data_IF_091238741814
#
_entry.id   IF_091238741814
#
_cell.length_a   1.000
_cell.length_b   1.000
_cell.length_c   1.000
_cell.angle_alpha   90.00
_cell.angle_beta   90.00
_cell.angle_gamma   90.00
#
_symmetry.space_group_name_H-M   'P 1'
#
loop_
_entity.id
_entity.type
_entity.pdbx_description
1 polymer ?
#
# COMPACT_ATOMS: atom_id res chain seq x y z
N UNK A 1 -3.59 -27.52 14.18
CA UNK A 1 -4.60 -28.09 12.64
C UNK A 1 -4.69 -26.41 12.43
N UNK A 2 -4.87 -26.13 11.54
CA UNK A 2 -4.81 -24.48 11.01
C UNK A 2 -6.50 -24.58 10.49
N UNK A 3 -7.05 -24.22 10.80
CA UNK A 3 -9.00 -23.69 10.52
C UNK A 3 -8.76 -23.50 8.84
N UNK A 4 -8.31 -23.79 7.76
CA UNK A 4 -8.78 -23.88 6.36
C UNK A 4 -9.69 -23.58 5.37
N UNK A 5 -10.44 -24.55 5.91
CA UNK A 5 -11.28 -25.03 5.32
C UNK A 5 -13.24 -24.01 4.81
N UNK A 6 -12.47 -22.77 5.66
CA UNK A 6 -13.68 -21.80 5.16
C UNK A 6 -13.78 -20.99 4.67
N UNK A 7 -12.50 -20.41 3.90
CA UNK A 7 -12.38 -19.33 3.29
C UNK A 7 -13.06 -18.95 2.40
N UNK A 8 -13.69 -18.01 2.32
CA UNK A 8 -14.82 -17.82 0.65
C UNK A 8 -13.27 -17.12 -0.41
N UNK A 9 -12.33 -17.96 -0.50
CA UNK A 9 -11.23 -17.55 -1.95
C UNK A 9 -11.81 -17.02 -3.10
N UNK A 10 -13.25 -17.02 -3.14
CA UNK A 10 -13.84 -16.70 -4.44
C UNK A 10 -14.06 -15.27 -4.03
N UNK A 11 -14.04 -14.44 -3.09
CA UNK A 11 -14.28 -13.00 -2.38
C UNK A 11 -12.57 -12.42 -2.51
N UNK A 12 -11.97 -13.29 -2.31
CA UNK A 12 -10.20 -12.86 -1.90
C UNK A 12 -9.60 -12.56 -3.48
N UNK A 13 -9.71 -13.98 -3.90
CA UNK A 13 -8.68 -13.89 -5.41
C UNK A 13 -9.64 -14.06 -6.53
N UNK A 14 -9.87 -12.90 -7.11
CA UNK A 14 -10.74 -12.80 -8.52
C UNK A 14 -11.09 -13.76 -9.56
N UNK A 15 -9.59 -14.21 -9.74
CA UNK A 15 -9.57 -15.69 -10.65
C UNK A 15 -9.97 -16.95 -10.05
N UNK A 16 -10.42 -17.23 -8.87
CA UNK A 16 -10.89 -18.73 -8.26
C UNK A 16 -11.37 -19.35 -8.97
N UNK A 17 -12.54 -18.47 -9.55
CA UNK A 17 -14.08 -19.55 -10.28
C UNK A 17 -13.42 -19.94 -11.70
N UNK A 18 -11.91 -19.17 -12.22
CA UNK A 18 -11.43 -19.65 -13.50
C UNK A 18 -10.04 -20.73 -13.31
N UNK A 19 -9.80 -20.76 -12.07
CA UNK A 19 -9.03 -22.12 -11.69
C UNK A 19 -9.57 -23.35 -12.02
N UNK A 20 -8.76 -24.61 -12.00
CA UNK A 20 -9.20 -26.02 -12.12
C UNK A 20 -9.45 -26.55 -10.40
N UNK A 21 -9.48 -27.44 -10.64
CA UNK A 21 -10.35 -28.16 -8.94
C UNK A 21 -8.92 -28.23 -8.21
N UNK A 22 -8.00 -28.58 -8.77
CA UNK A 22 -6.88 -29.43 -8.57
C UNK A 22 -5.59 -27.85 -8.04
N UNK A 23 -6.05 -26.57 -8.98
CA UNK A 23 -5.03 -25.81 -8.57
C UNK A 23 -5.91 -25.03 -7.54
N UNK A 24 -7.51 -24.62 -7.49
CA UNK A 24 -7.69 -24.16 -6.22
C UNK A 24 -7.27 -25.19 -4.72
N UNK A 25 -7.08 -26.62 -4.69
CA UNK A 25 -7.59 -27.32 -3.67
C UNK A 25 -5.99 -26.92 -3.54
N UNK A 26 -4.39 -26.75 -4.04
CA UNK A 26 -3.82 -26.43 -3.95
C UNK A 26 -3.67 -25.28 -3.19
N UNK A 27 -4.26 -24.06 -3.70
CA UNK A 27 -4.25 -23.02 -3.01
C UNK A 27 -4.49 -23.02 -1.76
N UNK A 28 -5.77 -23.77 -1.25
CA UNK A 28 -6.97 -23.75 -0.52
C UNK A 28 -5.68 -24.16 0.87
N UNK A 29 -5.16 -25.53 0.34
CA UNK A 29 -4.20 -26.50 1.15
C UNK A 29 -2.81 -25.44 1.48
N UNK A 30 -2.66 -24.73 1.14
CA UNK A 30 -1.40 -23.81 1.28
C UNK A 30 -1.18 -22.69 1.67
N UNK A 31 -2.59 -22.12 1.63
CA UNK A 31 -2.69 -20.65 2.07
C UNK A 31 -2.68 -20.63 3.79
N UNK A 32 -2.13 -19.77 4.19
CA UNK A 32 -1.84 -19.19 5.93
C UNK A 32 -2.45 -18.16 5.48
N UNK A 33 -3.16 -17.87 7.14
CA UNK A 33 -3.78 -16.93 7.85
C UNK A 33 -2.56 -16.45 9.12
N UNK A 34 -2.31 -14.69 8.59
CA UNK A 34 -1.23 -14.38 9.47
C UNK A 34 -1.95 -12.60 10.03
N UNK A 35 -1.92 -12.42 11.35
CA UNK A 35 -2.04 -11.39 12.02
C UNK A 35 -0.97 -10.46 12.25
N UNK A 36 -0.80 -9.47 11.74
CA UNK A 36 0.03 -8.46 12.02
C UNK A 36 0.07 -7.20 12.65
N UNK A 37 1.14 -6.73 13.53
CA UNK A 37 0.50 -5.52 13.91
C UNK A 37 1.17 -4.86 13.45
N UNK A 38 0.87 -3.28 13.66
CA UNK A 38 1.07 -1.66 12.88
C UNK A 38 2.76 -1.72 13.07
N UNK A 39 3.18 -1.05 12.38
CA UNK A 39 4.63 -1.15 12.58
C UNK A 39 5.48 -2.75 12.08
N UNK A 40 4.58 -3.76 11.49
CA UNK A 40 5.16 -5.37 11.24
C UNK A 40 5.98 -4.93 9.81
N UNK A 41 7.63 -4.97 9.58
CA UNK A 41 7.65 -5.59 8.09
C UNK A 41 7.58 -6.85 7.56
N UNK A 42 6.85 -6.95 6.83
CA UNK A 42 6.57 -8.11 5.92
C UNK A 42 6.97 -8.38 4.86
N UNK A 43 8.07 -7.19 4.33
CA UNK A 43 8.67 -7.59 3.22
C UNK A 43 9.32 -6.42 2.76
N UNK A 44 11.56 -7.44 2.94
CA UNK A 44 12.48 -5.66 3.11
C UNK A 44 13.34 -6.21 1.88
N UNK A 45 12.85 -5.84 0.65
CA UNK A 45 13.99 -5.84 -0.57
C UNK A 45 13.69 -7.28 -1.22
N UNK A 46 14.76 -8.30 -2.02
CA UNK A 46 14.78 -8.83 -2.97
C UNK A 46 15.17 -10.34 -2.32
N UNK A 47 15.46 -10.51 -1.36
CA UNK A 47 16.24 -11.67 -0.20
C UNK A 47 14.68 -12.43 0.10
N UNK A 48 13.76 -11.40 0.85
CA UNK A 48 12.63 -12.02 1.39
C UNK A 48 11.36 -12.17 0.55
N UNK A 49 11.12 -13.58 0.31
CA UNK A 49 9.74 -14.12 -0.66
C UNK A 49 9.03 -14.58 0.26
N UNK A 50 7.94 -13.57 1.12
CA UNK A 50 7.09 -13.98 1.89
C UNK A 50 5.98 -14.80 0.84
N UNK A 51 6.04 -14.83 0.16
CA UNK A 51 4.76 -14.73 -0.76
C UNK A 51 3.54 -14.13 -1.77
N UNK A 52 2.37 -14.54 -2.04
CA UNK A 52 0.99 -13.67 -2.69
C UNK A 52 0.75 -13.02 -1.25
N UNK A 53 0.31 -11.93 -0.94
CA UNK A 53 -0.57 -11.49 0.69
C UNK A 53 -2.03 -11.06 -0.21
N UNK A 54 -2.82 -11.32 0.25
CA UNK A 54 -3.80 -10.98 0.20
C UNK A 54 -4.46 -10.41 1.51
N UNK A 55 -4.55 -8.81 1.70
CA UNK A 55 -5.06 -7.99 3.16
C UNK A 55 -6.57 -8.54 3.07
N UNK A 56 -7.09 -9.47 3.91
CA UNK A 56 -8.28 -9.78 4.46
C UNK A 56 -8.36 -8.63 5.26
N UNK A 57 -8.26 -7.74 6.28
CA UNK A 57 -8.63 -6.75 6.91
C UNK A 57 -7.56 -5.72 7.27
N UNK A 58 -7.62 -4.55 7.47
CA UNK A 58 -6.52 -3.47 7.70
C UNK A 58 -5.59 -2.93 6.76
N UNK A 59 -4.76 -2.26 6.93
CA UNK A 59 -4.26 -1.84 5.97
C UNK A 59 -2.10 -2.19 5.61
N UNK A 60 -1.99 -2.13 4.44
CA UNK A 60 -0.56 -2.30 4.29
C UNK A 60 0.06 -0.92 3.29
N UNK A 61 1.19 -0.75 3.51
CA UNK A 61 2.24 0.07 2.75
C UNK A 61 2.91 -0.20 2.32
N UNK A 62 3.69 0.22 0.57
CA UNK A 62 4.59 -0.10 0.16
C UNK A 62 5.44 1.14 -0.46
N UNK A 63 6.41 1.01 0.18
CA UNK A 63 7.25 2.19 -0.04
C UNK A 63 8.75 2.10 -0.81
N UNK A 64 9.82 2.84 -1.05
CA UNK A 64 11.01 2.76 -1.37
C UNK A 64 11.28 3.69 -0.48
N UNK A 65 13.39 2.98 -0.39
CA UNK A 65 13.74 3.78 0.73
C UNK A 65 15.04 4.04 0.38
N UNK A 66 15.43 5.41 0.05
CA UNK A 66 16.45 5.71 -0.49
C UNK A 66 18.00 5.78 0.37
N UNK A 67 19.29 5.82 -0.82
CA UNK A 67 20.59 5.58 0.69
C UNK A 67 20.20 6.93 1.81
N UNK A 68 19.92 7.90 1.87
CA UNK A 68 19.62 8.77 2.79
C UNK A 68 18.94 8.71 3.98
N UNK A 69 18.10 7.02 3.54
CA UNK A 69 16.97 6.85 4.78
C UNK A 69 15.57 7.47 4.81
N UNK A 70 15.33 8.10 3.56
CA UNK A 70 14.05 8.91 2.94
C UNK A 70 13.43 8.14 2.39
N UNK A 71 11.87 7.53 2.94
CA UNK A 71 10.41 7.24 2.18
C UNK A 71 9.99 7.70 1.52
N UNK A 72 9.69 7.13 0.59
CA UNK A 72 8.33 7.47 -0.08
C UNK A 72 7.25 6.71 -0.41
N UNK A 73 5.90 6.70 0.07
CA UNK A 73 5.04 5.70 -0.35
C UNK A 73 4.87 5.42 -1.92
N UNK A 74 5.01 3.90 -2.21
CA UNK A 74 4.62 3.90 -3.73
C UNK A 74 2.39 4.03 -3.76
N UNK A 75 2.07 2.93 -2.97
CA UNK A 75 1.04 3.03 -2.57
C UNK A 75 0.82 2.31 -1.70
N UNK A 76 -0.92 2.32 -1.15
CA UNK A 76 -1.28 0.96 0.15
C UNK A 76 -2.31 0.63 -0.45
N UNK A 77 -2.25 -0.90 0.31
CA UNK A 77 -2.97 -1.84 -0.01
C UNK A 77 -4.33 -1.97 1.11
N UNK A 78 -5.81 -2.10 0.79
CA UNK A 78 -6.52 -2.06 1.85
C UNK A 78 -7.47 -3.62 1.72
N UNK A 79 -8.45 -3.63 2.55
CA UNK A 79 -8.91 -4.44 2.10
C UNK A 79 -9.46 -5.48 0.87
N UNK A 80 -9.34 -6.42 0.86
CA UNK A 80 -9.28 -7.78 -0.70
C UNK A 80 -7.93 -6.98 -1.35
N UNK A 81 -7.26 -6.45 -1.44
CA UNK A 81 -6.04 -6.26 -2.13
C UNK A 81 -5.04 -7.07 -2.31
N UNK A 82 -4.14 -7.62 -3.38
CA UNK A 82 -3.41 -8.23 -3.00
C UNK A 82 -2.30 -7.63 -3.23
N UNK A 83 -0.75 -8.08 -3.04
CA UNK A 83 0.25 -7.80 -2.67
C UNK A 83 1.49 -8.61 -3.69
N UNK A 84 1.80 -8.67 -4.49
CA UNK A 84 2.56 -9.14 -5.47
C UNK A 84 3.90 -8.83 -5.26
N UNK A 85 4.42 -7.34 -4.89
CA UNK A 85 6.11 -7.23 -4.48
C UNK A 85 6.50 -7.78 -3.57
N UNK A 86 5.39 -8.56 -2.59
CA UNK A 86 6.16 -9.36 -1.13
C UNK A 86 6.33 -10.82 -2.13
N UNK A 87 5.75 -11.55 -3.13
CA UNK A 87 6.67 -12.18 -3.85
C UNK A 87 7.46 -12.33 -5.30
N UNK A 88 8.29 -11.07 -5.01
CA UNK A 88 9.11 -10.75 -6.15
C UNK A 88 9.61 -12.05 -6.67
N UNK A 89 10.45 -12.92 -5.74
CA UNK A 89 11.10 -13.83 -6.45
C UNK A 89 10.34 -15.07 -7.19
N UNK A 90 8.97 -14.58 -7.98
CA UNK A 90 8.49 -15.21 -9.23
C UNK A 90 8.76 -14.23 -10.07
N UNK A 91 9.04 -12.89 -9.88
CA UNK A 91 9.28 -12.13 -10.74
C UNK A 91 10.63 -11.92 -11.11
N UNK A 92 11.83 -12.36 -12.04
CA UNK A 92 12.76 -12.19 -12.45
C UNK A 92 12.98 -10.76 -12.35
N UNK A 93 12.47 -10.10 -13.14
CA UNK A 93 12.84 -8.43 -13.64
C UNK A 93 12.88 -7.27 -12.73
N UNK A 94 11.76 -7.66 -11.59
CA UNK A 94 12.43 -6.42 -10.28
C UNK A 94 13.55 -6.42 -10.02
N UNK A 95 14.22 -5.01 -10.49
CA UNK A 95 15.47 -4.63 -9.60
C UNK A 95 15.55 -3.47 -8.77
N UNK A 96 14.55 -3.33 -8.08
CA UNK A 96 14.14 -2.17 -7.02
C UNK A 96 13.62 -2.67 -6.11
N UNK A 97 14.24 -2.63 -4.92
CA UNK A 97 14.02 -3.10 -3.34
C UNK A 97 12.40 -1.88 -2.97
N UNK A 98 11.50 -2.59 -2.79
CA UNK A 98 10.41 -2.36 -2.13
C UNK A 98 9.99 -2.74 -0.71
N UNK A 99 9.30 -2.20 0.31
CA UNK A 99 9.45 -2.50 1.74
C UNK A 99 7.44 -2.42 1.75
N UNK A 100 7.12 -3.75 2.48
CA UNK A 100 6.17 -3.69 2.46
C UNK A 100 5.57 -3.62 4.38
N UNK A 101 4.99 -2.77 4.40
CA UNK A 101 4.60 -2.76 6.10
C UNK A 101 3.35 -2.50 6.27
N UNK A 102 2.85 -2.96 7.90
CA UNK A 102 1.84 -2.54 8.35
C UNK A 102 0.93 -1.23 8.68
N UNK A 103 0.48 -0.56 8.16
CA UNK A 103 0.09 0.68 8.59
C UNK A 103 -0.94 0.26 9.91
N UNK A 104 -1.73 -0.31 9.47
CA UNK A 104 -2.77 -0.73 10.86
C UNK A 104 -2.53 -2.29 11.39
N UNK A 105 -3.15 -2.93 12.28
CA UNK A 105 -2.96 -4.41 12.65
C UNK A 105 -3.59 -4.70 11.56
N UNK A 106 -3.30 -6.03 10.66
CA UNK A 106 -3.83 -6.61 9.61
C UNK A 106 -3.94 -7.99 9.56
N UNK A 107 -4.81 -8.38 9.22
CA UNK A 107 -5.22 -9.71 8.81
C UNK A 107 -5.05 -9.82 7.07
N UNK A 108 -4.27 -10.93 7.37
CA UNK A 108 -3.84 -11.24 5.62
C UNK A 108 -3.86 -13.01 5.48
N UNK A 109 -3.60 -13.29 4.23
CA UNK A 109 -3.85 -14.35 3.79
C UNK A 109 -2.40 -14.40 2.62
N UNK A 110 -1.68 -15.08 2.94
CA UNK A 110 -0.63 -15.77 2.29
C UNK A 110 -0.34 -16.48 1.61
N UNK A 111 -0.28 -16.98 0.17
CA UNK A 111 -0.15 -17.67 -0.51
C UNK A 111 1.24 -18.12 -1.10
N UNK A 112 2.46 -18.99 -0.63
CA UNK A 112 3.26 -19.69 -0.86
C UNK A 112 4.00 -19.33 -2.10
N UNK A 113 4.93 -18.30 -2.54
CA UNK A 113 5.39 -17.98 -3.79
C UNK A 113 5.11 -19.14 -4.72
N UNK A 114 6.33 -20.12 -4.41
CA UNK A 114 6.32 -21.34 -5.62
C UNK A 114 4.97 -22.26 -6.02
N UNK A 115 3.89 -21.89 -5.05
CA UNK A 115 2.60 -22.38 -5.42
C UNK A 115 1.69 -21.49 -6.60
N UNK A 116 2.08 -19.98 -5.89
CA UNK A 116 1.46 -19.21 -7.01
C UNK A 116 2.20 -18.98 -8.35
N UNK A 117 3.56 -19.39 -8.28
CA UNK A 117 4.23 -19.33 -9.26
C UNK A 117 3.65 -20.66 -10.69
N UNK A 118 3.68 -21.77 -9.91
CA UNK A 118 3.52 -22.87 -10.64
C UNK A 118 1.68 -22.80 -11.14
N UNK A 119 0.57 -21.98 -10.84
CA UNK A 119 -0.18 -22.12 -11.27
C UNK A 119 -0.41 -20.94 -12.28
N UNK A 120 0.81 -19.55 -11.87
CA UNK A 120 0.67 -18.83 -13.06
C UNK A 120 1.47 -19.52 -14.22
N UNK A 121 2.26 -20.69 -14.71
CA UNK A 121 2.91 -20.78 -15.77
C UNK A 121 1.98 -21.86 -15.93
N UNK A 122 1.04 -22.51 -15.35
CA UNK A 122 -0.38 -23.36 -15.84
C UNK A 122 -1.64 -23.03 -16.26
N UNK A 123 -1.94 -22.25 -15.67
CA UNK A 123 -3.21 -21.21 -16.04
C UNK A 123 -3.09 -19.90 -16.75
N UNK A 124 -3.59 -19.67 -17.99
CA UNK A 124 -3.46 -18.50 -18.75
C UNK A 124 -4.81 -17.49 -17.60
N UNK A 125 -5.56 -17.79 -17.17
CA UNK A 125 -6.52 -16.73 -16.86
C UNK A 125 -5.45 -16.15 -14.94
N UNK A 126 -4.88 -17.40 -14.53
CA UNK A 126 -4.43 -16.81 -13.18
C UNK A 126 -2.76 -15.89 -14.08
N UNK A 127 -2.53 -15.97 -14.95
CA UNK A 127 -0.70 -15.18 -15.37
C UNK A 127 -1.93 -13.92 -15.95
N UNK A 128 -2.99 -14.12 -16.92
CA UNK A 128 -3.58 -12.70 -17.14
C UNK A 128 -4.10 -11.81 -15.73
N UNK A 129 -4.42 -12.32 -14.83
CA UNK A 129 -4.99 -11.61 -13.25
C UNK A 129 -3.59 -11.03 -13.03
N UNK A 130 -2.45 -11.95 -12.90
CA UNK A 130 -1.26 -11.14 -12.30
C UNK A 130 -0.85 -10.00 -13.47
N UNK A 131 -0.91 -10.11 -14.57
CA UNK A 131 -0.78 -9.00 -15.63
C UNK A 131 -1.20 -7.89 -15.19
N UNK A 132 -2.39 -7.87 -14.93
CA UNK A 132 -3.89 -6.91 -14.45
C UNK A 132 -3.15 -6.06 -12.90
N UNK A 133 -3.13 -7.12 -12.54
CA UNK A 133 -2.58 -6.45 -11.33
C UNK A 133 -1.06 -5.25 -11.47
N UNK A 134 -0.25 -6.31 -12.07
CA UNK A 134 0.83 -5.50 -12.30
C UNK A 134 0.60 -4.37 -12.86
N UNK A 135 -0.09 -4.58 -14.32
CA UNK A 135 -0.75 -3.11 -14.88
C UNK A 135 -1.06 -1.90 -14.21
N UNK A 136 -2.08 -2.23 -12.91
CA UNK A 136 -2.96 -1.15 -12.19
C UNK A 136 -1.76 -1.13 -11.30
N UNK A 137 -0.76 -1.80 -10.61
CA UNK A 137 0.10 -1.11 -9.70
C UNK A 137 1.76 -0.18 -10.61
N UNK A 138 1.51 -0.51 -11.65
CA UNK A 138 2.77 0.45 -13.00
C UNK A 138 2.11 1.80 -12.86
N UNK A 139 0.95 2.06 -13.60
CA UNK A 139 -0.40 3.13 -13.52
C UNK A 139 -0.13 3.94 -12.27
N UNK A 140 -0.18 3.54 -10.87
CA UNK A 140 0.14 4.13 -9.81
C UNK A 140 1.33 4.50 -9.20
N UNK A 141 2.29 3.76 -9.93
CA UNK A 141 3.74 4.64 -9.67
C UNK A 141 4.13 5.44 -10.35
N UNK A 142 3.00 5.07 -11.85
CA UNK A 142 3.62 6.14 -12.44
C UNK A 142 2.44 7.26 -12.86
N UNK A 143 1.62 7.61 -11.93
CA UNK A 143 0.93 8.42 -11.23
C UNK A 143 1.40 9.49 -10.20
N UNK A 144 2.23 8.81 -9.33
CA UNK A 144 2.95 9.13 -8.32
C UNK A 144 4.08 9.49 -8.82
N UNK A 145 4.94 8.91 -10.02
CA UNK A 145 5.70 10.03 -10.88
C UNK A 145 5.68 11.24 -11.26
N UNK A 146 4.35 11.66 -11.81
CA UNK A 146 3.72 12.39 -12.71
C UNK A 146 3.68 13.38 -11.04
N UNK A 147 2.84 13.14 -9.97
CA UNK A 147 2.41 13.81 -9.16
C UNK A 147 4.00 15.29 -8.60
N UNK A 148 5.13 13.97 -8.50
CA UNK A 148 6.14 14.43 -7.97
C UNK A 148 7.30 15.46 -9.15
N UNK A 149 6.82 15.05 -10.15
CA UNK A 149 7.99 15.65 -11.41
C UNK A 149 6.97 17.15 -11.25
N UNK A 150 5.63 17.11 -11.43
CA UNK A 150 4.62 18.41 -11.98
C UNK A 150 4.15 19.13 -10.93
N UNK A 151 3.86 18.52 -10.02
CA UNK A 151 3.23 18.85 -8.25
C UNK A 151 4.17 19.74 -7.29
N UNK A 152 3.79 21.25 -6.95
CA UNK A 152 4.76 21.52 -6.07
C UNK A 152 4.11 20.55 -4.82
N UNK A 153 5.41 20.98 -3.84
CA UNK A 153 5.05 20.35 -2.49
C UNK A 153 3.70 20.95 -1.71
N UNK A 154 3.54 21.88 -2.05
CA UNK A 154 2.27 22.57 -1.43
C UNK A 154 0.65 21.31 -1.83
N UNK A 155 0.84 21.72 -2.77
CA UNK A 155 -0.14 20.61 -3.80
C UNK A 155 -0.36 19.45 -3.30
N UNK A 156 0.54 18.96 -3.54
CA UNK A 156 1.27 17.34 -2.97
C UNK A 156 0.73 17.02 -1.55
N UNK A 157 0.29 18.06 -0.58
CA UNK A 157 0.99 17.88 1.15
C UNK A 157 -0.64 18.56 1.42
N UNK A 158 -1.16 19.05 0.45
CA UNK A 158 -2.80 19.50 0.53
C UNK A 158 -3.59 18.47 0.49
N UNK A 159 -3.28 17.93 -0.93
CA UNK A 159 -3.63 16.47 -1.98
C UNK A 159 -3.93 15.34 0.01
N UNK A 160 -2.22 15.25 -0.05
CA UNK A 160 -2.52 14.21 0.99
C UNK A 160 -3.31 14.29 2.56
N UNK A 161 -3.53 15.61 2.85
CA UNK A 161 -4.28 15.73 4.05
C UNK A 161 -6.11 15.38 3.54
N UNK A 162 -6.22 16.18 2.39
CA UNK A 162 -7.75 15.64 1.94
C UNK A 162 -7.46 13.82 1.67
N UNK A 163 -6.81 13.14 1.23
CA UNK A 163 -6.92 12.02 1.10
C UNK A 163 -6.64 11.33 2.19
N UNK A 164 -6.56 11.69 3.62
CA UNK A 164 -6.12 11.17 4.68
C UNK A 164 -7.33 11.17 5.32
N UNK A 165 -7.76 12.53 5.61
CA UNK A 165 -9.09 12.67 5.68
C UNK A 165 -10.19 11.68 5.60
N UNK A 166 -10.45 11.78 4.30
CA UNK A 166 -11.43 10.38 3.69
C UNK A 166 -11.20 9.14 4.07
N UNK A 167 -9.74 8.56 4.00
CA UNK A 167 -9.44 7.58 4.67
C UNK A 167 -9.97 7.45 6.19
N UNK A 168 -9.50 8.55 6.54
CA UNK A 168 -9.83 8.10 8.66
C UNK A 168 -11.53 8.73 8.57
N UNK A 169 -11.98 9.25 7.70
CA UNK A 169 -13.57 9.89 7.97
C UNK A 169 -13.81 10.86 8.69
N UNK A 170 -12.66 11.91 9.12
CA UNK A 170 -12.47 12.66 10.11
C UNK A 170 -11.57 14.04 9.41
N UNK A 171 -11.83 15.04 9.57
CA UNK A 171 -10.53 16.02 9.33
C UNK A 171 -9.87 16.38 10.51
N UNK A 172 -9.93 15.41 11.43
CA UNK A 172 -9.19 15.50 13.08
C UNK A 172 -7.71 14.34 12.81
N UNK A 173 -6.49 14.58 11.72
CA UNK A 173 -5.39 13.50 11.49
C UNK A 173 -4.76 13.51 13.10
N UNK A 174 -4.91 12.22 13.61
CA UNK A 174 -3.68 12.04 14.19
C UNK A 174 -2.02 11.45 13.41
N UNK A 175 -1.99 12.17 12.95
CA UNK A 175 -0.61 12.16 12.13
C UNK A 175 0.39 12.87 12.39
N UNK A 176 1.67 12.27 12.42
CA UNK A 176 3.08 13.11 12.81
C UNK A 176 3.34 14.29 11.74
N UNK A 177 4.78 15.30 11.60
CA UNK A 177 4.97 15.73 10.74
C UNK A 177 6.23 14.81 10.00
N UNK A 178 6.56 13.82 10.62
CA UNK A 178 7.71 13.18 10.27
C UNK A 178 7.35 11.55 9.42
N UNK A 179 5.77 11.25 9.74
CA UNK A 179 4.85 10.35 8.74
C UNK A 179 4.29 10.84 7.73
N UNK A 180 3.93 12.29 7.50
CA UNK A 180 4.04 12.93 6.43
C UNK A 180 5.18 13.01 5.56
N UNK A 181 5.92 13.21 5.89
CA UNK A 181 7.20 13.06 5.25
C UNK A 181 7.86 12.21 4.69
N UNK A 182 7.57 10.96 5.35
CA UNK A 182 7.61 9.47 4.99
C UNK A 182 6.71 9.04 4.02
N UNK A 183 5.63 9.67 3.81
CA UNK A 183 4.52 9.32 2.63
C UNK A 183 5.09 10.39 1.44
N UNK A 184 5.18 11.16 1.70
CA UNK A 184 5.75 12.31 0.30
C UNK A 184 7.21 12.53 -0.04
N UNK A 185 7.54 11.78 0.53
CA UNK A 185 9.24 11.90 -0.04
C UNK A 185 10.31 12.98 0.68
N UNK A 186 9.78 13.53 1.64
CA UNK A 186 9.88 14.80 2.03
C UNK A 186 10.57 14.97 3.17
N UNK A 187 11.73 16.08 3.73
CA UNK A 187 12.20 16.05 4.86
C UNK A 187 11.36 16.66 5.79
N UNK A 188 11.49 16.33 7.22
CA UNK A 188 10.01 16.98 8.42
C UNK A 188 9.87 18.18 8.34
N UNK A 189 11.21 19.06 8.15
CA UNK A 189 11.51 20.27 8.40
C UNK A 189 10.68 20.95 7.31
N UNK A 190 10.72 20.35 6.10
CA UNK A 190 10.24 20.80 4.81
C UNK A 190 8.79 20.92 5.19
N UNK A 191 7.86 19.59 5.42
CA UNK A 191 6.58 19.39 5.85
C UNK A 191 6.40 20.53 7.12
N UNK A 192 7.31 20.53 8.34
CA UNK A 192 6.91 21.59 9.42
C UNK A 192 6.61 23.03 8.99
N UNK A 193 7.58 23.46 7.73
CA UNK A 193 7.45 25.18 7.62
C UNK A 193 6.28 24.95 6.27
N UNK A 194 5.80 23.75 5.68
CA UNK A 194 4.37 24.31 4.64
C UNK A 194 3.17 24.60 5.69
N UNK A 195 2.88 23.06 6.76
CA UNK A 195 1.73 22.93 7.45
C UNK A 195 1.92 24.29 8.41
N UNK A 196 2.95 25.01 8.70
CA UNK A 196 3.14 26.33 9.20
C UNK A 196 2.25 27.42 8.58
N UNK A 197 2.83 26.98 7.02
CA UNK A 197 2.27 28.35 5.92
C UNK A 197 0.77 27.66 5.75
N UNK A 198 0.30 26.78 5.60
CA UNK A 198 -1.23 26.50 6.10
C UNK A 198 -1.97 26.74 6.68
N UNK A 199 -1.44 26.73 8.22
CA UNK A 199 -2.12 27.25 9.17
C UNK A 199 -2.13 28.75 9.41
N UNK A 200 -1.09 29.74 9.14
CA UNK A 200 -1.52 30.92 8.69
C UNK A 200 -2.24 31.05 7.67
N UNK A 201 -2.88 30.91 6.60
CA UNK A 201 -3.93 30.68 5.61
C UNK A 201 -5.08 30.09 6.30
N UNK A 202 -5.07 29.62 7.57
CA UNK A 202 -6.55 29.70 7.97
C UNK A 202 -7.16 27.87 7.09
N UNK A 203 -5.91 27.29 6.64
CA UNK A 203 -6.33 26.15 6.45
C UNK A 203 -6.29 24.60 7.29
N UNK A 204 -5.64 25.05 8.21
CA UNK A 204 -5.24 23.51 8.96
C UNK A 204 -5.09 24.24 10.60
N UNK A 205 -5.69 23.48 11.79
CA UNK A 205 -4.58 23.88 13.05
C UNK A 205 -3.91 22.61 13.19
N UNK A 206 -2.52 23.41 13.60
CA UNK A 206 -1.68 21.97 14.29
C UNK A 206 -1.76 21.98 15.94
N UNK A 207 -1.49 21.04 16.29
CA UNK A 207 -1.62 20.41 17.68
C UNK A 207 -0.35 19.42 17.59
N UNK A 208 -0.10 18.87 19.14
CA UNK A 208 0.74 17.93 18.91
C UNK A 208 0.51 16.72 18.28
N UNK A 209 1.39 15.96 17.64
CA UNK A 209 1.10 14.68 16.73
C UNK A 209 -0.53 14.99 15.79
N UNK A 210 -0.92 16.03 15.45
CA UNK A 210 -2.49 16.28 14.62
C UNK A 210 -2.68 17.40 13.83
N UNK A 211 -3.09 17.01 12.73
CA UNK A 211 -3.01 17.93 12.15
C UNK A 211 -4.40 17.98 11.71
N UNK A 212 -5.53 19.36 12.12
CA UNK A 212 -6.79 19.64 11.80
C UNK A 212 -7.11 20.34 10.45
N UNK A 213 -7.78 19.70 9.40
CA UNK A 213 -8.52 20.91 8.85
C UNK A 213 -9.51 21.51 8.97
N UNK A 214 -9.41 22.60 8.67
CA UNK A 214 -10.45 24.19 9.27
C UNK A 214 -11.00 24.35 8.15
N UNK A 215 -10.48 24.63 6.90
CA UNK A 215 -10.91 24.78 5.47
C UNK A 215 -10.61 24.12 4.03
N UNK A 216 -11.61 23.29 4.28
CA UNK A 216 -11.78 21.97 2.69
C UNK A 216 -11.32 22.48 1.66
N UNK A 217 -12.11 23.58 1.60
CA UNK A 217 -12.47 24.51 0.03
C UNK A 217 -11.09 25.17 -0.11
N UNK A 218 -10.33 25.71 0.72
CA UNK A 218 -8.64 26.11 0.13
C UNK A 218 -7.83 25.19 0.44
N UNK A 219 -7.62 24.06 0.93
CA UNK A 219 -7.40 23.06 0.45
C UNK A 219 -7.49 22.34 -1.07
N UNK A 220 -8.50 22.17 -0.79
CA UNK A 220 -9.10 21.66 -2.72
C UNK A 220 -8.10 22.60 -3.48
N UNK A 221 -8.46 23.76 -3.54
CA UNK A 221 -8.16 24.59 -4.64
C UNK A 221 -6.26 24.78 -4.72
N UNK A 222 -5.92 24.53 -3.65
CA UNK A 222 -4.56 24.19 -3.70
C UNK A 222 -3.61 23.44 -4.05
N UNK A 223 -4.74 22.23 -4.04
CA UNK A 223 -4.06 20.52 -4.24
C UNK A 223 -4.98 20.70 -6.10
N UNK A 224 -5.35 21.50 -6.68
CA UNK A 224 -5.50 21.43 -8.44
C UNK A 224 -6.34 20.53 -8.86
#
# INVERSE_FOLDING_TARGET
>A
MCDTMDLPFETYLPVWNKLTAAQRQQISGSTARRTVKKGTILHNGSMDCTGLLIVKSGQLRAYILSEAGREITLYRLFDLDICLFSASCIMRSIQFEVTIEAEKDTDLLVIPAEIYKGIMEESAPAANFTNEIMASRFSEVMWLLEQILWKSFDKRLAGFLLEESALEGTDFLRITHEIIGSHLGNPREVVTRMLRYFQSEGMVRLSRGAVEILDRGKLEETAG
#
